data_IF_770004835742
#
_entry.id   IF_770004835742
#
_cell.length_a   1.000
_cell.length_b   1.000
_cell.length_c   1.000
_cell.angle_alpha   90.00
_cell.angle_beta   90.00
_cell.angle_gamma   90.00
#
_symmetry.space_group_name_H-M   'P 1'
#
loop_
_entity.id
_entity.type
_entity.pdbx_description
1 polymer ?
#
# COMPACT_ATOMS: atom_id res chain seq x y z
N UNK A 1 -24.66 -4.38 9.50
CA UNK A 1 -24.11 -5.05 8.50
C UNK A 1 -22.58 -6.30 8.80
N UNK A 2 -22.72 -7.43 9.26
CA UNK A 2 -21.54 -8.42 9.72
C UNK A 2 -20.59 -8.64 8.70
N UNK A 3 -19.78 -8.04 8.34
CA UNK A 3 -18.47 -8.70 7.51
C UNK A 3 -17.96 -9.81 8.12
N UNK A 4 -18.21 -10.78 7.36
CA UNK A 4 -17.59 -12.57 7.84
C UNK A 4 -15.83 -11.99 7.52
N UNK A 5 -15.26 -12.56 8.94
CA UNK A 5 -14.02 -12.15 8.52
C UNK A 5 -13.29 -13.49 8.46
N UNK A 6 -12.59 -13.39 7.08
CA UNK A 6 -11.72 -14.24 6.01
C UNK A 6 -10.46 -14.42 7.35
N UNK A 7 -10.60 -15.32 8.51
CA UNK A 7 -9.59 -16.06 8.76
C UNK A 7 -8.37 -16.94 7.90
N UNK A 8 -7.54 -15.97 7.61
CA UNK A 8 -6.62 -16.90 7.28
C UNK A 8 -5.79 -16.92 8.08
N UNK A 9 -4.79 -18.15 8.24
CA UNK A 9 -4.33 -18.22 9.34
C UNK A 9 -3.01 -17.26 9.84
N UNK A 10 -3.23 -16.00 9.85
CA UNK A 10 -2.19 -14.94 10.56
C UNK A 10 -3.49 -13.98 10.10
N UNK A 11 -3.37 -13.51 11.46
CA UNK A 11 -4.29 -12.40 11.66
C UNK A 11 -6.15 -12.27 11.64
N UNK A 12 -6.32 -11.07 11.73
CA UNK A 12 -7.81 -10.59 11.96
C UNK A 12 -7.82 -9.30 10.75
N UNK A 13 -8.42 -9.45 9.82
CA UNK A 13 -8.37 -8.69 8.43
C UNK A 13 -9.37 -7.43 9.42
N UNK A 14 -8.83 -6.17 9.98
CA UNK A 14 -9.77 -4.95 9.87
C UNK A 14 -9.84 -3.66 9.72
N UNK A 15 -8.97 -3.77 8.40
CA UNK A 15 -9.27 -2.48 7.74
C UNK A 15 -8.23 -2.39 6.03
N UNK A 16 -9.04 -1.99 4.96
CA UNK A 16 -8.92 -1.80 3.98
C UNK A 16 -9.15 -1.00 3.24
N UNK A 17 -8.47 -0.48 2.17
CA UNK A 17 -8.44 0.46 0.84
C UNK A 17 -7.63 0.69 -0.07
N UNK A 18 -8.45 0.79 -1.02
CA UNK A 18 -7.53 0.87 -2.03
C UNK A 18 -6.73 2.22 -2.59
N UNK A 19 -5.82 2.86 -3.07
CA UNK A 19 -4.95 3.68 -3.15
C UNK A 19 -4.69 3.42 -4.87
N UNK A 20 -4.78 4.53 -5.56
CA UNK A 20 -4.46 4.59 -6.66
C UNK A 20 -3.68 5.66 -7.33
N UNK A 21 -2.90 5.58 -8.14
CA UNK A 21 -1.44 6.42 -8.13
C UNK A 21 -1.26 6.72 -10.05
N UNK A 22 -1.26 7.72 -10.70
CA UNK A 22 -0.77 7.60 -11.61
C UNK A 22 0.65 6.85 -11.92
N UNK A 23 0.86 6.60 -13.37
CA UNK A 23 2.13 5.54 -13.16
C UNK A 23 3.09 6.19 -13.19
N UNK A 24 2.92 7.70 -13.46
CA UNK A 24 4.10 8.18 -13.45
C UNK A 24 4.31 8.66 -12.12
N UNK A 25 3.84 8.86 -10.96
CA UNK A 25 4.14 8.66 -9.08
C UNK A 25 4.53 7.27 -9.26
N UNK A 26 4.40 6.75 -9.79
CA UNK A 26 4.82 5.40 -9.10
C UNK A 26 6.27 5.26 -9.32
N UNK A 27 7.10 4.50 -8.09
CA UNK A 27 8.01 4.21 -7.76
C UNK A 27 8.57 2.86 -7.91
N UNK A 28 9.77 2.96 -8.91
CA UNK A 28 10.07 1.32 -9.54
C UNK A 28 11.44 1.39 -8.77
N UNK A 29 12.19 0.30 -8.67
CA UNK A 29 13.20 -0.24 -8.44
C UNK A 29 14.58 0.04 -10.04
N UNK A 30 13.83 -0.41 -10.51
CA UNK A 30 14.29 0.00 -12.48
C UNK A 30 13.99 1.41 -12.70
N UNK A 31 13.59 1.99 -11.73
CA UNK A 31 13.35 3.35 -12.73
C UNK A 31 14.98 4.17 -12.35
N UNK A 32 14.65 4.75 -14.16
CA UNK A 32 15.57 6.13 -14.11
C UNK A 32 15.16 7.40 -13.48
N UNK A 33 14.47 7.64 -12.90
CA UNK A 33 14.08 9.20 -11.89
C UNK A 33 15.51 9.18 -11.24
N UNK A 34 15.84 11.06 -11.49
CA UNK A 34 16.48 11.41 -10.74
C UNK A 34 16.11 11.79 -9.39
N UNK A 35 17.21 12.35 -8.62
CA UNK A 35 17.11 12.12 -6.89
C UNK A 35 15.73 13.33 -6.53
N UNK A 36 15.87 14.51 -7.48
CA UNK A 36 14.51 15.39 -7.39
C UNK A 36 13.18 14.83 -7.48
N UNK A 37 13.23 13.88 -8.68
CA UNK A 37 11.65 13.52 -8.87
C UNK A 37 11.45 12.07 -8.15
N UNK A 38 12.38 11.27 -7.92
CA UNK A 38 11.82 10.79 -6.42
C UNK A 38 11.92 11.11 -5.14
N UNK A 39 12.09 12.09 -4.84
CA UNK A 39 11.85 12.71 -3.56
C UNK A 39 10.43 13.33 -3.73
N UNK A 40 9.75 13.72 -4.75
CA UNK A 40 8.71 14.32 -5.20
C UNK A 40 7.48 13.01 -5.04
N UNK A 41 7.85 11.77 -5.69
CA UNK A 41 6.78 10.87 -6.24
C UNK A 41 7.04 10.21 -4.82
N UNK A 42 7.48 10.19 -3.72
CA UNK A 42 8.28 9.93 -2.33
C UNK A 42 6.80 10.43 -1.41
N UNK A 43 7.06 12.12 -1.25
CA UNK A 43 6.19 12.28 -0.90
C UNK A 43 4.73 13.04 -1.57
N UNK A 44 4.89 12.66 -2.66
CA UNK A 44 3.12 12.46 -2.99
C UNK A 44 2.43 10.81 -2.70
N UNK A 45 3.68 10.17 -2.82
CA UNK A 45 2.66 8.19 -2.14
C UNK A 45 2.55 8.22 -1.19
N UNK A 46 3.11 9.28 -0.37
CA UNK A 46 3.02 9.29 1.25
C UNK A 46 2.08 10.05 1.71
N UNK A 47 1.69 11.12 0.97
CA UNK A 47 0.69 12.38 1.33
C UNK A 47 -0.73 11.57 0.64
N UNK A 48 -0.59 10.77 -0.23
CA UNK A 48 -2.21 9.93 -1.08
C UNK A 48 -2.39 8.87 0.44
N UNK A 49 -1.53 8.01 0.68
CA UNK A 49 -1.30 7.17 1.38
C UNK A 49 -2.18 8.16 2.97
N UNK A 50 -1.62 8.70 3.50
CA UNK A 50 -1.84 9.54 4.86
C UNK A 50 -3.17 10.09 4.48
N UNK A 51 -3.97 10.62 3.60
CA UNK A 51 -5.20 11.14 3.49
C UNK A 51 -5.80 10.07 2.95
N UNK A 52 -5.18 8.59 2.61
CA UNK A 52 -6.57 7.92 2.10
C UNK A 52 -7.12 7.15 3.97
N UNK A 53 -5.98 6.63 4.43
CA UNK A 53 -6.02 6.49 6.05
C UNK A 53 -6.88 6.83 6.77
N UNK A 54 -6.91 8.69 6.76
CA UNK A 54 -7.76 9.55 7.44
C UNK A 54 -9.24 9.54 7.05
N UNK A 55 -9.18 9.61 5.38
CA UNK A 55 -10.50 9.48 4.61
C UNK A 55 -11.45 8.40 5.40
N UNK A 56 -10.55 7.35 5.03
CA UNK A 56 -11.43 5.91 5.51
C UNK A 56 -10.97 5.35 6.81
N UNK A 57 -10.74 5.96 7.95
CA UNK A 57 -11.17 6.10 9.27
C UNK A 57 -10.04 4.56 9.39
N UNK A 58 -8.69 4.88 9.10
CA UNK A 58 -7.70 3.45 9.49
C UNK A 58 -7.86 3.52 10.78
N UNK A 59 -7.50 2.06 11.59
CA UNK A 59 -7.35 2.01 12.87
C UNK A 59 -6.21 2.45 13.46
N UNK A 60 -6.68 2.29 14.87
CA UNK A 60 -4.65 2.65 15.51
C UNK A 60 -4.57 1.15 16.22
N UNK A 61 -3.22 0.29 15.64
CA UNK A 61 -2.76 -0.94 16.36
C UNK A 61 -1.63 -0.79 16.62
N UNK A 62 -1.71 -1.98 17.41
CA UNK A 62 0.20 -1.59 18.22
C UNK A 62 0.97 -2.75 17.22
N UNK A 63 0.21 -3.74 16.67
CA UNK A 63 0.85 -4.89 15.77
C UNK A 63 -0.08 -5.17 14.59
N UNK A 64 0.76 -5.16 13.41
CA UNK A 64 0.10 -5.48 12.16
C UNK A 64 0.65 -5.89 11.04
N UNK A 65 0.24 -6.67 10.44
CA UNK A 65 0.45 -7.46 9.01
C UNK A 65 -0.09 -6.43 7.68
N UNK A 66 0.76 -6.32 6.79
CA UNK A 66 -0.20 -5.45 5.68
C UNK A 66 0.39 -6.28 4.39
N UNK A 67 -1.04 -6.92 3.71
CA UNK A 67 -0.81 -7.18 2.35
C UNK A 67 -1.28 -6.25 1.22
N UNK A 68 -0.48 -5.87 -0.04
CA UNK A 68 -0.65 -5.09 -0.82
C UNK A 68 -0.97 -5.86 -2.06
N UNK A 69 -2.33 -5.71 -2.51
CA UNK A 69 -2.88 -5.98 -3.79
C UNK A 69 -2.41 -4.93 -5.08
N UNK A 70 -1.48 -5.70 -6.17
CA UNK A 70 -1.47 -4.66 -6.96
C UNK A 70 -2.19 -5.00 -8.21
N UNK A 71 -3.27 -4.11 -8.84
CA UNK A 71 -3.47 -4.11 -9.99
C UNK A 71 -2.76 -3.12 -11.19
N UNK A 72 -2.26 -3.93 -12.05
CA UNK A 72 -1.17 -3.08 -13.02
C UNK A 72 -2.14 -2.44 -14.24
N UNK A 73 -1.11 -1.32 -14.78
CA UNK A 73 -1.90 -0.40 -15.81
C UNK A 73 -2.47 -1.67 -17.14
N UNK A 74 -1.33 -2.09 -17.60
CA UNK A 74 -1.53 -3.29 -18.50
C UNK A 74 -0.91 -4.59 -18.34
N UNK A 75 -0.83 -5.81 -19.23
CA UNK A 75 -0.60 -7.10 -18.68
C UNK A 75 0.96 -7.33 -19.20
N UNK A 76 1.98 -5.61 -19.04
CA UNK A 76 3.14 -6.55 -19.37
C UNK A 76 3.86 -7.01 -17.71
N UNK A 77 4.43 -8.01 -18.29
CA UNK A 77 5.19 -8.99 -16.92
C UNK A 77 6.34 -8.00 -16.56
N UNK A 78 6.15 -7.74 -15.59
CA UNK A 78 6.60 -7.10 -14.10
C UNK A 78 7.62 -7.65 -13.13
N UNK A 79 8.42 -7.23 -12.77
CA UNK A 79 8.81 -7.99 -11.13
C UNK A 79 7.98 -7.16 -10.44
N UNK A 80 7.30 -7.82 -9.09
CA UNK A 80 6.69 -7.02 -8.20
C UNK A 80 7.56 -6.10 -7.11
N UNK A 81 8.84 -7.00 -6.76
CA UNK A 81 9.69 -6.28 -6.01
C UNK A 81 10.25 -5.33 -6.66
N UNK A 82 10.39 -4.73 -7.35
CA UNK A 82 10.17 -3.30 -7.72
C UNK A 82 9.63 -2.41 -7.27
N UNK A 83 7.86 -2.52 -6.64
CA UNK A 83 7.23 -1.80 -6.41
C UNK A 83 7.51 -1.76 -4.91
N UNK A 84 8.28 -2.36 -3.85
CA UNK A 84 9.12 -2.20 -2.98
C UNK A 84 8.75 -0.74 -2.53
N UNK A 85 10.04 0.03 -3.72
CA UNK A 85 10.29 1.62 -3.64
C UNK A 85 9.00 2.42 -3.74
N UNK A 86 7.88 2.05 -3.93
CA UNK A 86 6.29 2.72 -3.80
C UNK A 86 5.74 2.33 -2.66
N UNK A 87 6.15 1.37 -2.18
CA UNK A 87 4.94 0.80 -0.96
C UNK A 87 5.79 1.10 0.27
N UNK A 88 6.82 1.56 0.15
CA UNK A 88 7.59 2.28 1.46
C UNK A 88 7.11 3.12 2.10
N UNK A 89 6.91 4.37 1.12
CA UNK A 89 6.53 5.73 1.16
C UNK A 89 5.02 5.40 1.66
N UNK A 90 4.09 4.64 1.05
CA UNK A 90 2.94 3.97 1.21
C UNK A 90 2.74 3.94 2.69
N UNK A 91 3.37 2.64 3.11
CA UNK A 91 3.02 2.43 4.51
C UNK A 91 3.91 3.22 5.61
N UNK A 92 4.39 4.20 5.31
CA UNK A 92 5.07 5.69 6.14
C UNK A 92 4.19 6.34 6.37
N UNK A 93 3.08 6.92 4.95
CA UNK A 93 2.07 7.73 4.86
C UNK A 93 1.01 6.80 6.07
N UNK A 94 0.53 5.79 6.14
CA UNK A 94 -0.36 5.29 7.14
C UNK A 94 0.05 5.20 8.12
N UNK A 95 1.50 4.79 8.65
CA UNK A 95 2.25 4.76 9.98
C UNK A 95 1.61 6.52 10.79
N UNK A 96 2.37 7.40 9.51
CA UNK A 96 1.92 9.27 9.66
C UNK A 96 0.25 9.30 9.86
N UNK A 97 -0.26 8.66 9.28
CA UNK A 97 -2.04 8.43 10.01
C UNK A 97 -2.76 7.91 10.72
N UNK A 98 -1.40 7.61 11.72
CA UNK A 98 -1.43 6.69 12.71
C UNK A 98 -2.11 5.21 12.96
N UNK A 99 -1.74 4.18 11.69
CA UNK A 99 -2.33 3.13 11.48
C UNK A 99 -1.28 2.38 12.31
N UNK A 100 -0.10 2.90 12.66
CA UNK A 100 0.60 1.99 13.46
C UNK A 100 1.58 3.30 14.45
N UNK A 101 2.04 3.22 15.86
CA UNK A 101 3.28 3.73 16.21
C UNK A 101 4.80 4.30 15.29
N UNK A 102 4.92 3.16 14.62
CA UNK A 102 6.36 3.69 13.76
C UNK A 102 6.28 2.29 12.80
N UNK A 103 6.73 2.45 12.05
CA UNK A 103 6.90 1.28 10.53
C UNK A 103 8.12 -0.04 10.97
N UNK A 104 8.75 0.19 12.08
CA UNK A 104 9.63 -0.58 12.43
C UNK A 104 9.03 -2.15 12.72
N UNK A 105 9.96 -3.17 12.97
CA UNK A 105 9.94 -4.46 13.31
C UNK A 105 8.99 -4.81 14.14
N UNK A 106 9.04 -3.98 15.42
CA UNK A 106 8.11 -4.42 16.70
C UNK A 106 6.78 -3.70 15.94
N UNK A 107 6.02 -3.02 15.09
CA UNK A 107 4.99 -2.86 15.00
C UNK A 107 4.64 -3.52 13.59
N UNK A 108 5.05 -3.64 12.89
CA UNK A 108 4.97 -4.23 11.48
C UNK A 108 5.54 -5.30 11.07
N UNK A 109 4.97 -6.46 11.75
CA UNK A 109 5.20 -7.69 11.30
C UNK A 109 5.92 -7.95 9.93
N UNK A 110 5.19 -7.54 8.79
CA UNK A 110 5.83 -7.76 7.47
C UNK A 110 4.82 -7.57 6.44
N UNK A 111 5.43 -7.15 5.17
CA UNK A 111 4.65 -7.00 4.19
C UNK A 111 5.04 -7.30 3.05
N UNK A 112 3.67 -8.14 2.53
CA UNK A 112 3.44 -8.92 1.51
C UNK A 112 2.86 -8.04 0.29
N UNK A 113 3.46 -8.20 -1.13
CA UNK A 113 2.92 -8.10 -1.94
C UNK A 113 2.71 -8.75 -3.27
N UNK A 114 1.39 -8.59 -3.62
CA UNK A 114 0.56 -9.61 -4.76
C UNK A 114 0.70 -9.08 -6.03
N UNK A 115 -0.02 -9.50 -6.82
CA UNK A 115 -0.34 -9.29 -8.33
C UNK A 115 -1.85 -9.76 -7.66
N UNK A 116 -3.04 -8.50 -8.39
CA UNK A 116 -4.05 -8.90 -8.10
C UNK A 116 -4.80 -9.87 -9.04
N UNK A 117 -4.12 -9.82 -10.36
CA UNK A 117 -4.54 -10.11 -11.87
C UNK A 117 -5.51 -9.54 -12.19
N UNK A 118 -5.56 -8.15 -12.06
CA UNK A 118 -6.87 -7.58 -12.65
C UNK A 118 -6.15 -6.35 -13.13
N UNK A 119 -6.73 -5.56 -14.08
CA UNK A 119 -6.00 -4.21 -14.65
C UNK A 119 -6.58 -3.30 -13.90
N UNK A 120 -5.35 -2.08 -13.58
CA UNK A 120 -5.88 -0.41 -12.58
C UNK A 120 -6.86 0.33 -13.98
N UNK A 121 -7.96 0.99 -13.28
CA UNK A 121 -8.68 1.44 -14.01
C UNK A 121 -7.79 2.54 -14.92
N UNK A 122 -8.12 3.00 -16.09
CA UNK A 122 -7.46 4.43 -16.56
C UNK A 122 -8.29 5.75 -15.92
N UNK A 123 -7.74 6.70 -15.49
CA UNK A 123 -8.19 7.72 -15.08
C UNK A 123 -7.69 9.01 -15.81
N UNK A 124 -9.13 9.48 -16.24
CA UNK A 124 -9.01 10.93 -17.79
C UNK A 124 -7.85 10.39 -18.95
N UNK A 125 -8.25 9.19 -19.42
CA UNK A 125 -6.78 8.50 -20.37
C UNK A 125 -5.61 8.05 -19.53
N UNK A 126 -5.30 8.69 -18.62
CA UNK A 126 -3.52 8.18 -17.93
C UNK A 126 -3.97 6.51 -17.86
N UNK A 127 -2.37 6.23 -17.12
CA UNK A 127 -2.54 4.89 -17.19
C UNK A 127 -2.03 4.75 -15.42
N UNK A 128 -2.73 3.64 -15.13
CA UNK A 128 -2.64 3.79 -13.25
C UNK A 128 -2.29 2.23 -12.79
N UNK A 129 -2.20 2.67 -11.66
CA UNK A 129 -1.81 1.50 -10.86
C UNK A 129 -2.46 1.67 -9.53
N UNK A 130 -3.53 0.40 -8.80
CA UNK A 130 -4.10 0.49 -8.03
C UNK A 130 -3.41 -0.25 -6.86
N UNK A 131 -3.62 0.25 -5.45
CA UNK A 131 -2.80 -0.91 -4.14
C UNK A 131 -4.04 -0.91 -3.80
N UNK A 132 -4.51 -2.37 -3.37
CA UNK A 132 -5.53 -2.41 -2.51
C UNK A 132 -4.53 -3.39 -1.02
N UNK A 133 -5.09 -2.30 -0.22
CA UNK A 133 -4.12 -2.47 1.22
C UNK A 133 -5.24 -2.88 2.28
N UNK A 134 -4.61 -4.36 2.36
CA UNK A 134 -5.71 -4.98 3.58
C UNK A 134 -4.49 -4.84 4.60
N UNK A 135 -5.32 -4.55 5.55
CA UNK A 135 -4.93 -4.43 6.98
C UNK A 135 -5.05 -5.43 8.17
N UNK A 136 -4.40 -6.67 8.56
CA UNK A 136 -4.58 -7.93 9.50
C UNK A 136 -3.63 -7.03 11.01
N UNK A 137 -4.47 -6.88 12.01
CA UNK A 137 -4.13 -7.40 12.96
C UNK A 137 -3.96 -8.46 14.06
N UNK A 138 -2.27 -8.52 14.17
CA UNK A 138 -1.58 -9.56 14.90
C UNK A 138 -2.44 -9.66 15.73
N UNK A 139 -2.46 -11.01 16.44
CA UNK A 139 -1.83 -11.04 18.09
C UNK A 139 -1.12 -10.80 18.93
N UNK A 140 -1.16 -9.82 20.00
CA UNK A 140 -0.45 -9.24 20.51
C UNK A 140 0.55 -10.60 21.79
N UNK A 141 1.49 -10.97 21.60
CA UNK A 141 2.30 -12.11 22.52
C UNK A 141 1.80 -12.38 23.89
#
# INVERSE_FOLDING_TARGET
MTTNAITTGAGVLVWEAPMRLAAADVLTGNGRDGRREKIRKTRAIRTVAEATARYRRAPHLHRARIVIGVDYPDRRRRDIHNLHWTVKPLVDGLTRAGLLPDDDDRHLDGITLQPSGRLSPKILGQRTYTFHIHVYQEPQP
#
